data_IF_565585343741
#
_entry.id   IF_565585343741
#
_cell.length_a   1.000
_cell.length_b   1.000
_cell.length_c   1.000
_cell.angle_alpha   90.00
_cell.angle_beta   90.00
_cell.angle_gamma   90.00
#
_symmetry.space_group_name_H-M   'P 1'
#
loop_
_entity.id
_entity.type
_entity.pdbx_description
1 polymer ?
#
# COMPACT_ATOMS: atom_id res chain seq x y z
N UNK A 1 2.90 18.78 -8.70
CA UNK A 1 3.94 18.33 -9.30
C UNK A 1 3.74 17.96 -10.54
N UNK A 2 3.76 17.81 -11.71
CA UNK A 2 4.10 16.68 -12.94
C UNK A 2 4.56 15.43 -13.12
N UNK A 3 4.13 14.62 -13.56
CA UNK A 3 5.30 13.68 -13.94
C UNK A 3 6.38 13.52 -14.43
N UNK A 4 6.54 14.40 -15.48
CA UNK A 4 7.82 14.82 -16.01
C UNK A 4 8.93 15.32 -15.25
N UNK A 5 8.28 15.80 -13.77
CA UNK A 5 8.89 16.57 -12.96
C UNK A 5 10.03 15.85 -12.04
N UNK A 6 8.84 14.67 -12.10
CA UNK A 6 9.44 13.37 -10.72
C UNK A 6 10.37 12.77 -11.78
N UNK A 7 10.17 13.00 -12.73
CA UNK A 7 11.01 11.21 -13.94
C UNK A 7 12.33 12.82 -14.13
N UNK A 8 12.26 14.09 -13.75
CA UNK A 8 13.64 15.27 -13.83
C UNK A 8 14.62 14.61 -12.36
N UNK A 9 13.22 14.96 -11.25
CA UNK A 9 13.85 14.75 -9.93
C UNK A 9 14.39 13.45 -9.72
N UNK A 10 14.00 11.81 -10.21
CA UNK A 10 14.40 10.65 -10.09
C UNK A 10 15.38 10.72 -11.35
N UNK A 11 15.73 11.22 -12.42
CA UNK A 11 16.56 10.97 -13.43
C UNK A 11 16.33 10.00 -13.85
N UNK A 12 15.02 9.53 -13.83
CA UNK A 12 14.68 8.13 -14.95
C UNK A 12 13.57 8.41 -15.52
N UNK A 13 13.28 7.74 -16.28
CA UNK A 13 11.61 7.53 -16.72
C UNK A 13 10.92 6.29 -15.78
N UNK A 14 9.82 6.80 -15.53
CA UNK A 14 8.74 5.78 -14.62
C UNK A 14 8.27 4.71 -15.41
N UNK A 15 8.32 3.64 -15.18
CA UNK A 15 7.64 2.10 -16.02
C UNK A 15 5.99 2.54 -16.29
N UNK A 16 5.45 2.52 -17.19
CA UNK A 16 4.52 2.60 -18.02
C UNK A 16 3.23 2.35 -16.91
N UNK A 17 3.39 1.05 -16.35
CA UNK A 17 2.31 0.89 -15.18
C UNK A 17 2.28 1.13 -13.97
N UNK A 18 3.70 2.10 -13.36
CA UNK A 18 3.68 2.85 -12.40
C UNK A 18 2.94 4.30 -13.12
N UNK A 19 3.23 4.81 -14.31
CA UNK A 19 2.09 6.03 -14.39
C UNK A 19 0.93 5.90 -14.65
N UNK A 20 0.00 4.74 -15.15
CA UNK A 20 -1.05 4.19 -15.00
C UNK A 20 -2.02 3.93 -13.77
N UNK A 21 -1.30 3.20 -12.70
CA UNK A 21 -1.41 3.59 -11.49
C UNK A 21 -1.43 4.74 -10.87
N UNK A 22 -0.55 5.46 -10.87
CA UNK A 22 -0.70 7.57 -10.22
C UNK A 22 -2.22 7.81 -11.56
N UNK A 23 -2.69 7.56 -12.52
CA UNK A 23 -3.95 7.77 -12.74
C UNK A 23 -4.98 7.59 -11.78
N UNK A 24 -4.61 6.23 -11.34
CA UNK A 24 -6.31 5.73 -10.36
C UNK A 24 -5.76 6.22 -8.48
N UNK A 25 -4.57 6.42 -8.54
CA UNK A 25 -4.17 6.06 -7.25
C UNK A 25 -3.16 6.94 -6.60
N UNK A 26 -3.39 8.04 -7.24
CA UNK A 26 -2.65 9.22 -6.54
C UNK A 26 -2.78 9.80 -5.64
N UNK A 27 -1.98 9.59 -4.01
CA UNK A 27 -2.73 10.26 -3.08
C UNK A 27 -3.61 9.81 -1.99
N UNK A 28 -4.10 7.93 -2.67
CA UNK A 28 -5.06 7.40 -2.20
C UNK A 28 -4.79 6.39 -1.09
N UNK A 29 -5.78 5.94 -0.37
CA UNK A 29 -5.41 4.61 0.34
C UNK A 29 -6.16 3.74 -0.01
N UNK A 30 -5.32 2.14 -0.14
CA UNK A 30 -5.57 0.77 -0.18
C UNK A 30 -5.37 0.06 0.77
N UNK A 31 -6.42 -0.62 1.28
CA UNK A 31 -6.13 -1.83 2.33
C UNK A 31 -6.10 -3.44 1.58
N UNK A 32 -4.30 -3.24 1.51
CA UNK A 32 -3.75 -4.35 0.94
C UNK A 32 -2.96 -4.96 1.75
N UNK A 33 -2.81 -6.62 1.42
CA UNK A 33 -1.33 -6.97 2.05
C UNK A 33 -0.69 -7.40 0.80
N UNK A 34 1.16 -7.58 0.92
CA UNK A 34 2.15 -8.27 0.53
C UNK A 34 2.75 -9.13 1.83
N UNK A 35 3.22 -10.12 0.66
CA UNK A 35 4.01 -10.92 1.30
C UNK A 35 5.52 -10.84 1.69
N UNK A 36 6.40 -10.69 2.69
CA UNK A 36 7.27 -10.32 2.62
C UNK A 36 8.34 -11.98 3.83
N UNK A 37 9.23 -11.88 2.98
CA UNK A 37 10.51 -13.12 3.37
C UNK A 37 11.41 -11.97 5.19
N UNK A 38 10.89 -12.98 5.84
CA UNK A 38 11.84 -12.33 7.41
C UNK A 38 12.96 -13.48 7.42
N UNK A 39 13.95 -12.95 8.36
CA UNK A 39 15.28 -13.56 8.94
C UNK A 39 14.96 -15.24 9.04
N UNK A 40 14.39 -15.32 8.96
CA UNK A 40 13.80 -16.97 9.59
C UNK A 40 13.50 -17.70 8.38
N UNK A 41 13.26 -17.02 7.02
CA UNK A 41 12.63 -17.65 6.30
C UNK A 41 11.23 -17.95 6.05
N UNK A 42 10.61 -17.49 7.36
CA UNK A 42 9.12 -17.46 7.29
C UNK A 42 8.52 -16.19 6.25
N UNK A 43 7.50 -16.08 6.43
CA UNK A 43 6.43 -15.01 4.99
C UNK A 43 5.66 -14.15 6.54
N UNK A 44 5.79 -13.11 6.36
CA UNK A 44 4.49 -11.99 7.10
C UNK A 44 3.95 -10.97 5.72
N UNK A 45 2.74 -10.74 6.60
CA UNK A 45 2.08 -10.17 5.86
C UNK A 45 2.35 -8.45 6.34
N UNK A 46 2.59 -7.63 5.07
CA UNK A 46 2.74 -5.85 5.48
C UNK A 46 1.89 -5.32 4.55
N UNK A 47 1.09 -4.05 4.66
CA UNK A 47 0.14 -3.06 4.08
C UNK A 47 1.12 -2.33 4.23
N UNK A 48 0.96 -1.49 3.11
CA UNK A 48 1.79 -0.21 2.72
C UNK A 48 0.44 0.63 2.13
N UNK A 49 -0.47 1.06 2.77
CA UNK A 49 -1.85 1.36 2.70
C UNK A 49 -1.94 3.18 2.32
N UNK A 50 -0.58 3.87 2.77
CA UNK A 50 -1.38 5.37 2.36
C UNK A 50 0.00 5.46 0.97
N UNK A 51 -0.68 5.62 0.26
CA UNK A 51 -0.16 5.36 -1.80
C UNK A 51 0.41 7.50 -1.53
N UNK A 52 1.52 7.44 -1.83
CA UNK A 52 2.53 9.31 -2.06
C UNK A 52 1.16 9.19 -3.46
N UNK A 53 1.79 10.91 -3.73
CA UNK A 53 0.81 11.29 -4.52
C UNK A 53 1.68 13.39 -4.71
N UNK A 54 0.85 12.82 -6.06
CA UNK A 54 2.20 14.28 -7.46
C UNK A 54 1.39 15.30 -7.32
N UNK A 55 0.26 15.54 -5.88
CA UNK A 55 -0.60 16.89 -5.60
C UNK A 55 -0.20 16.95 -3.90
N UNK A 56 -0.59 18.26 -3.34
CA UNK A 56 -0.53 18.73 -2.10
C UNK A 56 -1.97 18.87 -1.40
N UNK A 57 -2.85 17.65 -2.53
CA UNK A 57 -3.97 18.02 -2.06
C UNK A 57 -4.88 16.39 -1.30
N UNK A 58 -3.84 15.44 -1.62
CA UNK A 58 -4.30 13.87 -0.56
C UNK A 58 -2.93 13.65 -0.29
N UNK A 59 -3.16 13.17 0.86
CA UNK A 59 -1.83 12.09 1.23
C UNK A 59 -0.13 12.56 1.32
N UNK A 60 0.27 11.49 1.82
CA UNK A 60 2.04 12.62 2.25
C UNK A 60 2.52 12.91 0.20
N UNK A 61 3.63 13.70 -0.12
CA UNK A 61 3.46 14.16 -1.50
C UNK A 61 5.22 13.47 -1.46
N UNK A 62 5.20 13.03 -2.99
CA UNK A 62 6.35 12.24 -3.52
C UNK A 62 7.79 13.30 -3.45
N UNK A 63 7.59 14.74 -3.96
CA UNK A 63 8.72 15.67 -3.49
C UNK A 63 9.22 15.60 -1.97
N UNK A 64 8.71 15.84 -1.02
CA UNK A 64 8.82 16.04 0.16
C UNK A 64 9.84 14.24 0.65
N UNK A 65 9.00 13.45 0.37
CA UNK A 65 9.04 12.03 0.74
C UNK A 65 10.62 11.63 -0.06
N UNK A 66 10.49 12.21 -1.23
CA UNK A 66 12.05 11.95 -1.77
C UNK A 66 13.50 12.68 -0.96
N UNK A 67 12.80 14.51 -0.87
CA UNK A 67 13.39 14.36 -0.21
C UNK A 67 14.19 14.40 1.14
N UNK A 68 13.08 13.78 2.40
CA UNK A 68 13.40 13.44 3.63
C UNK A 68 14.40 11.81 3.74
N UNK A 69 13.85 11.02 2.46
CA UNK A 69 14.73 9.72 2.18
C UNK A 69 15.86 9.71 1.19
N UNK A 70 16.19 11.04 0.92
CA UNK A 70 17.51 11.28 0.44
C UNK A 70 18.60 11.70 1.49
N UNK A 71 17.88 12.72 2.83
CA UNK A 71 18.78 13.54 3.65
C UNK A 71 18.92 12.15 4.92
N UNK A 72 17.64 11.75 5.15
CA UNK A 72 17.63 10.83 6.17
C UNK A 72 18.08 9.27 6.11
N UNK A 73 18.28 8.99 4.87
CA UNK A 73 18.89 7.36 4.61
C UNK A 73 20.11 7.60 3.64
N UNK A 74 20.75 8.41 3.21
CA UNK A 74 21.16 8.75 2.11
C UNK A 74 20.98 8.39 0.74
N UNK A 75 20.05 7.90 0.42
CA UNK A 75 19.52 7.11 -0.79
C UNK A 75 19.40 7.56 -2.10
N UNK A 76 20.09 7.06 -3.23
CA UNK A 76 20.51 7.82 -4.51
C UNK A 76 19.46 7.97 -5.16
N UNK A 77 19.98 8.53 -6.10
CA UNK A 77 19.19 9.02 -7.36
C UNK A 77 18.26 7.70 -8.13
N UNK A 78 17.57 7.81 -8.21
CA UNK A 78 16.53 6.86 -8.72
C UNK A 78 15.95 5.75 -7.43
N UNK A 79 15.84 5.53 -6.61
CA UNK A 79 14.85 5.67 -5.71
C UNK A 79 13.62 6.56 -5.78
N UNK A 80 12.53 6.06 -6.09
CA UNK A 80 11.61 6.51 -5.83
C UNK A 80 10.59 5.83 -4.92
N UNK A 81 10.37 6.53 -3.31
CA UNK A 81 9.11 5.74 -2.54
C UNK A 81 7.97 6.06 -3.49
N UNK A 82 6.70 5.32 -2.84
CA UNK A 82 5.76 5.22 -3.03
C UNK A 82 4.72 5.19 -2.47
N UNK A 83 4.93 4.21 -1.28
CA UNK A 83 3.92 3.78 -0.29
C UNK A 83 4.43 4.06 1.16
N UNK A 84 3.61 4.06 2.17
CA UNK A 84 4.06 3.45 3.46
C UNK A 84 3.10 2.98 4.02
N UNK A 85 3.12 2.00 5.11
CA UNK A 85 2.86 1.67 6.38
C UNK A 85 1.93 2.71 7.42
N UNK A 86 2.01 3.92 7.52
CA UNK A 86 1.88 4.78 8.38
C UNK A 86 2.85 4.51 9.83
N UNK A 87 3.76 3.34 10.03
CA UNK A 87 4.31 3.34 11.09
C UNK A 87 5.95 3.47 10.94
N UNK A 88 6.09 3.85 9.62
CA UNK A 88 7.52 4.00 9.31
C UNK A 88 8.49 3.09 8.20
N UNK A 89 7.20 2.13 7.53
CA UNK A 89 8.01 1.32 6.61
C UNK A 89 7.41 2.23 5.18
N UNK A 90 8.16 1.79 4.75
CA UNK A 90 8.77 2.75 3.00
C UNK A 90 8.64 1.35 1.95
N UNK A 91 7.52 1.27 1.02
CA UNK A 91 7.85 0.90 -0.26
C UNK A 91 8.54 1.70 -1.57
N UNK A 92 9.46 1.39 -2.24
CA UNK A 92 10.22 1.98 -3.12
C UNK A 92 10.54 1.24 -4.30
N UNK A 93 9.95 2.20 -5.64
CA UNK A 93 10.62 1.52 -6.83
C UNK A 93 11.69 1.83 -6.99
N UNK A 94 13.11 1.40 -7.04
CA UNK A 94 14.07 1.04 -7.81
C UNK A 94 14.77 1.15 -9.03
N UNK A 95 14.89 2.36 -9.88
CA UNK A 95 14.69 2.68 -11.07
C UNK A 95 16.60 3.48 -11.14
N UNK A 96 17.68 2.35 -10.52
CA UNK A 96 18.64 2.60 -10.63
C UNK A 96 18.99 1.65 -11.67
N UNK A 97 19.98 1.86 -12.20
CA UNK A 97 20.66 0.90 -13.67
C UNK A 97 20.51 -0.55 -13.06
N UNK A 98 21.14 -0.86 -11.45
CA UNK A 98 21.03 -2.04 -10.95
C UNK A 98 19.51 -2.68 -10.24
N UNK A 99 19.17 -1.88 -10.40
CA UNK A 99 17.33 -1.87 -9.73
C UNK A 99 16.69 -2.42 -10.88
N UNK A 100 17.01 -2.10 -11.84
CA UNK A 100 15.97 -2.15 -13.28
C UNK A 100 14.41 -2.06 -12.71
N UNK A 101 13.81 -1.31 -11.89
CA UNK A 101 12.50 -0.69 -11.85
C UNK A 101 11.83 -2.27 -11.19
N UNK A 102 12.65 -2.64 -9.87
CA UNK A 102 12.38 -3.55 -9.19
C UNK A 102 11.42 -2.44 -8.25
N UNK A 103 11.14 -3.18 -7.10
CA UNK A 103 10.13 -2.83 -5.66
C UNK A 103 10.70 -3.18 -4.30
N UNK A 104 11.45 -2.51 -3.72
CA UNK A 104 12.29 -2.56 -2.28
C UNK A 104 11.22 -2.12 -1.27
N UNK A 105 11.06 -2.87 -0.20
CA UNK A 105 10.66 -2.03 1.15
C UNK A 105 11.68 -1.63 2.29
N UNK A 106 11.93 -0.61 2.81
CA UNK A 106 12.30 -0.83 3.84
C UNK A 106 11.34 -0.64 5.55
N UNK A 107 11.39 -1.67 6.04
CA UNK A 107 10.40 -2.51 6.44
C UNK A 107 11.25 -2.27 8.50
N UNK A 108 10.18 -1.57 8.95
CA UNK A 108 11.02 -0.88 10.81
C UNK A 108 10.55 -2.44 11.41
N UNK A 109 12.22 -2.53 11.98
CA UNK A 109 12.13 -3.64 12.98
C UNK A 109 10.74 -3.19 14.06
N UNK A 110 10.30 -4.37 14.94
CA UNK A 110 9.25 -4.31 15.33
C UNK A 110 9.79 -4.46 16.95
N UNK A 111 9.31 -3.76 18.28
CA UNK A 111 9.81 -4.33 19.97
C UNK A 111 9.57 -6.22 19.42
N UNK A 112 10.40 -6.52 20.29
CA UNK A 112 10.64 -7.40 20.36
C UNK A 112 9.25 -8.22 21.33
N UNK A 113 8.02 -7.58 22.16
CA UNK A 113 7.18 -8.14 22.15
C UNK A 113 6.04 -8.05 21.23
N UNK A 114 5.74 -7.73 20.39
CA UNK A 114 5.09 -7.01 19.69
C UNK A 114 5.43 -7.70 17.58
N UNK A 115 6.08 -7.94 17.33
CA UNK A 115 6.89 -9.29 16.32
C UNK A 115 7.70 -9.84 16.36
N UNK A 116 7.72 -10.75 15.19
CA UNK A 116 8.94 -11.46 14.66
C UNK A 116 9.89 -10.82 14.25
N UNK A 117 9.68 -9.54 13.56
CA UNK A 117 10.64 -9.17 13.10
C UNK A 117 11.49 -7.72 14.07
N UNK A 118 12.79 -7.75 14.47
CA UNK A 118 13.22 -7.01 15.26
C UNK A 118 14.34 -6.21 14.91
N UNK A 119 14.67 -6.51 13.78
CA UNK A 119 15.47 -5.46 12.86
C UNK A 119 14.52 -4.66 11.67
N UNK A 120 15.38 -3.59 11.49
CA UNK A 120 14.61 -2.88 10.48
C UNK A 120 15.70 -3.68 9.18
N UNK A 121 15.07 -3.86 7.82
CA UNK A 121 15.91 -4.37 7.17
C UNK A 121 15.25 -3.48 5.36
N UNK A 122 15.90 -3.72 4.64
CA UNK A 122 15.30 -3.33 3.06
C UNK A 122 15.50 -4.93 2.80
N UNK A 123 13.89 -5.03 2.02
CA UNK A 123 13.31 -6.54 1.05
C UNK A 123 13.09 -5.87 -0.16
N UNK A 124 13.58 -7.28 -1.08
CA UNK A 124 12.69 -7.53 -2.54
C UNK A 124 11.33 -7.56 -2.16
N UNK A 125 10.16 -6.85 -2.52
CA UNK A 125 9.43 -6.95 -2.60
C UNK A 125 8.52 -8.18 -4.17
N UNK A 126 9.45 -7.42 -5.06
CA UNK A 126 9.20 -7.86 -6.66
C UNK A 126 10.29 -7.84 -7.44
N UNK A 127 10.63 -8.08 -8.34
CA UNK A 127 11.72 -8.14 -9.40
C UNK A 127 11.28 -6.70 -10.33
N UNK A 128 9.95 -6.32 -10.33
CA UNK A 128 8.99 -5.04 -11.42
C UNK A 128 8.08 -4.79 -10.43
N UNK A 129 7.03 -3.55 -10.71
CA UNK A 129 5.66 -3.13 -10.50
C UNK A 129 5.00 -3.97 -10.88
N UNK A 130 4.94 -4.39 -11.99
CA UNK A 130 3.60 -5.16 -12.69
C UNK A 130 2.99 -6.87 -11.61
N UNK A 131 4.61 -7.51 -11.15
CA UNK A 131 4.87 -8.05 -10.46
C UNK A 131 4.45 -7.76 -8.80
N UNK A 132 4.75 -6.49 -8.83
CA UNK A 132 4.18 -6.55 -7.19
C UNK A 132 2.65 -6.25 -7.25
N UNK A 133 2.50 -5.56 -8.17
CA UNK A 133 1.17 -5.47 -8.48
C UNK A 133 0.09 -6.72 -8.02
N UNK A 134 0.51 -7.32 -8.83
CA UNK A 134 0.42 -9.34 -8.97
C UNK A 134 0.39 -10.42 -7.70
N UNK A 135 1.29 -9.66 -6.92
CA UNK A 135 1.48 -10.14 -5.19
C UNK A 135 -0.03 -9.67 -4.48
N UNK A 136 -0.13 -8.35 -4.53
CA UNK A 136 -0.87 -7.75 -3.96
C UNK A 136 -2.07 -8.57 -3.59
N UNK A 137 -2.58 -9.10 -2.36
CA UNK A 137 -3.60 -9.45 -1.88
C UNK A 137 -4.84 -8.22 -0.84
N UNK A 138 -5.82 -8.40 -1.28
CA UNK A 138 -6.35 -7.55 -0.38
C UNK A 138 -6.75 -8.57 0.79
N UNK A 139 -6.61 -7.74 2.29
CA UNK A 139 -6.50 -8.37 3.57
C UNK A 139 -8.05 -8.68 3.84
N UNK A 140 -8.35 -9.94 3.87
CA UNK A 140 -9.86 -10.28 4.46
C UNK A 140 -10.19 -9.46 5.59
N UNK A 141 -9.16 -9.73 6.86
CA UNK A 141 -9.36 -9.60 7.84
C UNK A 141 -9.50 -7.92 8.68
N UNK A 142 -8.95 -7.27 7.60
CA UNK A 142 -9.07 -6.11 7.74
C UNK A 142 -10.81 -5.52 6.97
N UNK A 143 -10.89 -6.02 6.09
CA UNK A 143 -12.37 -5.46 5.39
C UNK A 143 -13.25 -5.90 6.21
N UNK A 144 -13.06 -7.20 7.09
CA UNK A 144 -13.80 -7.72 7.90
C UNK A 144 -14.01 -6.32 9.35
N UNK A 145 -12.99 -6.25 9.76
CA UNK A 145 -12.93 -5.42 10.65
C UNK A 145 -13.65 -3.78 10.67
N UNK A 146 -13.26 -3.45 9.02
CA UNK A 146 -13.24 -1.85 8.99
C UNK A 146 -14.98 -2.05 8.69
N UNK A 147 -15.86 -3.16 8.53
CA UNK A 147 -16.89 -3.65 7.90
C UNK A 147 -17.30 -3.31 9.26
N UNK A 148 -16.93 -3.73 10.54
CA UNK A 148 -17.65 -4.10 11.68
C UNK A 148 -17.64 -2.66 12.37
N UNK A 149 -16.19 -1.71 12.69
CA UNK A 149 -15.84 -0.67 13.38
C UNK A 149 -16.41 0.48 12.77
N UNK A 150 -15.79 0.98 11.30
CA UNK A 150 -15.36 2.19 11.00
C UNK A 150 -16.37 2.51 9.79
N UNK A 151 -17.37 1.60 9.21
CA UNK A 151 -18.07 2.16 8.52
C UNK A 151 -18.73 2.96 8.59
N UNK A 152 -18.30 4.58 8.04
CA UNK A 152 -19.18 5.62 8.81
C UNK A 152 -20.39 5.82 8.30
N UNK A 153 -21.11 5.16 7.48
CA UNK A 153 -22.68 5.54 7.18
C UNK A 153 -22.73 4.60 5.60
N UNK A 154 -24.22 4.50 5.02
CA UNK A 154 -24.53 3.72 4.22
C UNK A 154 -24.29 3.74 2.89
N UNK A 155 -23.58 5.00 2.31
CA UNK A 155 -22.79 5.15 1.47
C UNK A 155 -21.33 4.42 1.59
N UNK A 156 -20.82 4.67 2.66
CA UNK A 156 -19.73 3.63 2.28
C UNK A 156 -19.89 2.09 2.49
N UNK A 157 -20.70 1.66 3.15
CA UNK A 157 -21.21 0.11 3.01
C UNK A 157 -21.32 -0.09 1.74
N UNK A 158 -21.80 0.79 1.33
CA UNK A 158 -22.80 0.14 -0.38
C UNK A 158 -21.15 0.81 -1.11
N UNK A 159 -20.68 1.36 -1.22
CA UNK A 159 -19.54 1.23 -1.95
C UNK A 159 -18.07 0.29 -1.51
N UNK A 160 -18.04 0.00 -0.18
CA UNK A 160 -17.32 -1.10 0.16
C UNK A 160 -17.77 -2.43 -0.40
N UNK A 161 -19.25 -2.83 -0.68
CA UNK A 161 -20.14 -3.77 -1.24
C UNK A 161 -19.63 -3.84 -2.13
N UNK A 162 -20.22 -2.91 -3.27
CA UNK A 162 -19.88 -2.58 -4.68
C UNK A 162 -18.05 -3.05 -5.03
N UNK A 163 -17.19 -2.63 -4.26
CA UNK A 163 -15.95 -2.62 -4.35
C UNK A 163 -15.81 -4.65 -4.25
N UNK A 164 -16.41 -4.99 -3.27
CA UNK A 164 -16.24 -6.77 -3.14
C UNK A 164 -16.90 -7.45 -4.04
N UNK A 165 -17.74 -6.99 -4.45
CA UNK A 165 -18.96 -7.93 -5.79
C UNK A 165 -17.68 -7.77 -7.05
N UNK A 166 -17.08 -6.19 -7.20
CA UNK A 166 -16.18 -5.91 -8.22
C UNK A 166 -14.55 -6.66 -8.68
N UNK A 167 -14.26 -6.62 -7.35
CA UNK A 167 -12.82 -7.12 -7.39
C UNK A 167 -12.56 -8.45 -6.63
N UNK A 168 -13.52 -9.19 -5.95
CA UNK A 168 -13.68 -10.52 -5.13
C UNK A 168 -15.21 -11.25 -4.90
N UNK A 169 -15.88 -11.58 -6.01
CA UNK A 169 -17.24 -11.93 -5.90
C UNK A 169 -17.19 -12.96 -5.11
N UNK A 170 -16.47 -13.99 -5.64
CA UNK A 170 -16.35 -15.15 -4.26
C UNK A 170 -16.73 -14.95 -2.67
N UNK A 171 -16.40 -13.46 -2.00
CA UNK A 171 -16.41 -13.20 -1.10
C UNK A 171 -17.65 -13.00 0.00
N UNK A 172 -18.70 -12.88 -1.48
CA UNK A 172 -20.36 -12.39 -1.26
C UNK A 172 -20.72 -13.71 -0.48
N UNK A 173 -20.18 -14.97 -0.63
CA UNK A 173 -20.43 -16.06 0.01
C UNK A 173 -19.72 -16.58 1.23
N UNK A 174 -19.08 -15.47 1.77
CA UNK A 174 -18.42 -15.91 2.73
C UNK A 174 -19.19 -15.66 4.17
N UNK A 175 -19.15 -16.08 4.66
CA UNK A 175 -20.71 -15.92 6.19
C UNK A 175 -20.05 -15.05 7.05
N UNK A 176 -18.92 -15.26 7.01
CA UNK A 176 -18.39 -13.72 8.37
C UNK A 176 -18.58 -12.51 7.49
N UNK A 177 -18.20 -12.09 6.56
CA UNK A 177 -18.47 -10.99 5.84
C UNK A 177 -19.82 -10.04 5.59
N UNK A 178 -20.53 -11.82 5.22
CA UNK A 178 -22.06 -11.83 4.98
C UNK A 178 -23.14 -10.96 6.25
N UNK A 179 -22.35 -11.54 7.00
CA UNK A 179 -22.82 -10.96 8.70
C UNK A 179 -22.34 -9.93 9.17
N UNK A 180 -20.91 -9.07 8.66
CA UNK A 180 -20.44 -7.81 9.16
C UNK A 180 -21.22 -6.63 7.95
N UNK A 181 -21.64 -7.47 7.28
CA UNK A 181 -22.03 -6.42 5.96
C UNK A 181 -23.63 -6.22 6.72
N UNK A 182 -24.66 -7.42 7.16
CA UNK A 182 -26.03 -6.87 7.66
C UNK A 182 -25.77 -6.66 8.95
N UNK A 183 -24.95 -6.88 10.05
CA UNK A 183 -24.70 -6.13 11.39
C UNK A 183 -24.51 -4.26 10.93
N UNK A 184 -23.76 -3.82 10.22
CA UNK A 184 -23.68 -2.48 9.62
C UNK A 184 -25.29 -2.12 9.08
N UNK A 185 -25.61 -2.65 8.30
CA UNK A 185 -27.02 -2.30 7.94
C UNK A 185 -27.79 -2.35 8.74
N UNK A 186 -27.95 -3.18 9.84
CA UNK A 186 -28.76 -3.27 11.12
C UNK A 186 -28.69 -2.13 11.94
N UNK A 187 -27.40 -1.28 11.85
CA UNK A 187 -26.66 -0.44 13.17
C UNK A 187 -27.60 1.09 12.45
N UNK A 188 -27.66 1.39 11.02
CA UNK A 188 -27.62 2.71 10.34
C UNK A 188 -29.08 2.44 10.26
N UNK A 189 -29.73 1.59 10.10
CA UNK A 189 -31.33 1.35 10.05
C UNK A 189 -32.21 1.54 11.38
N UNK A 190 -31.42 1.68 12.45
CA UNK A 190 -32.11 1.71 13.72
C UNK A 190 -31.77 3.17 14.65
N UNK A 191 -31.15 4.16 13.69
CA UNK A 191 -30.94 5.42 14.23
C UNK A 191 -31.71 6.23 13.22
#
# INVERSE_FOLDING_TARGET
>A
MELAQLESVLGASLPRSFKQYLQVANGGYLEYVVEIATESGETEPISFCGLFSTTSSGGEIFADEIALHRESMQMPIGILPFACDGGGSTAFLDLTPTGSGRVVAYVHGLPEWAGKRTQSALVELASSFDEYVAKLKVDREAIVDHLSHDVANMNDLSAMREFIELAIPEWLQDPELSNAVREAQQMFNRS
#
